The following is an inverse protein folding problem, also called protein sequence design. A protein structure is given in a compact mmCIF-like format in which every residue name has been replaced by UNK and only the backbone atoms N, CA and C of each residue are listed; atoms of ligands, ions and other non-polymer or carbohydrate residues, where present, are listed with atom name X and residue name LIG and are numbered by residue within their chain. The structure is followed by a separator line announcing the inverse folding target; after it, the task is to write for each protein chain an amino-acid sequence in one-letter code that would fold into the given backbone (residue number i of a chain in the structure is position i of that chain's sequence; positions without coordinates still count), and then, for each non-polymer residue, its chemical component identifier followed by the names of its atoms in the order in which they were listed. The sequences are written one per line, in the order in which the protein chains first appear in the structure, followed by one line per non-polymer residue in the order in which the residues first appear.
data_IF_985494693657
#
_entry.id   IF_985494693657
#
_cell.length_a   1.000
_cell.length_b   1.000
_cell.length_c   1.000
_cell.angle_alpha   90.00
_cell.angle_beta   90.00
_cell.angle_gamma   90.00
#
_symmetry.space_group_name_H-M   'P 1'
#
loop_
_entity.id
_entity.type
_entity.pdbx_description
1 polymer ?
#
# COMPACT_ATOMS: atom_id res chain seq x y z
N UNK A 1 30.88 27.44 13.54
CA UNK A 1 30.47 27.71 12.21
C UNK A 1 29.75 26.06 11.77
N UNK A 2 28.52 26.58 11.50
CA UNK A 2 27.39 25.60 10.81
C UNK A 2 27.16 24.57 11.35
N UNK A 3 26.36 24.58 12.12
CA UNK A 3 25.12 24.41 12.36
C UNK A 3 24.28 23.06 12.64
N UNK A 4 23.95 22.41 13.40
CA UNK A 4 22.64 21.72 13.87
C UNK A 4 22.48 20.79 12.63
N UNK A 5 23.09 19.47 12.68
CA UNK A 5 22.36 18.42 12.26
C UNK A 5 20.75 18.25 12.56
N UNK A 6 19.86 18.68 11.74
CA UNK A 6 18.61 19.02 12.21
C UNK A 6 18.04 17.28 11.45
N UNK A 7 17.90 16.63 12.49
CA UNK A 7 17.53 15.63 12.36
C UNK A 7 16.28 15.13 11.53
N UNK A 8 15.73 15.25 10.77
CA UNK A 8 13.76 15.62 10.22
C UNK A 8 12.71 14.82 10.45
N UNK A 9 12.29 15.95 11.52
CA UNK A 9 11.34 14.76 12.25
C UNK A 9 10.46 13.85 11.00
N UNK A 10 10.38 12.82 11.77
CA UNK A 10 9.46 11.43 10.43
C UNK A 10 8.23 12.10 10.84
N UNK A 11 7.48 12.63 9.70
CA UNK A 11 5.62 13.12 10.09
C UNK A 11 5.57 11.75 9.35
N UNK A 12 4.43 11.43 10.66
CA UNK A 12 3.60 9.98 10.10
C UNK A 12 2.77 10.63 9.47
N UNK A 13 2.52 9.76 8.42
CA UNK A 13 1.58 9.72 7.03
C UNK A 13 0.25 9.76 7.72
N UNK A 14 -0.91 10.46 7.51
CA UNK A 14 -2.05 10.08 8.18
C UNK A 14 -2.98 8.63 7.83
N UNK A 15 -2.98 8.41 8.69
CA UNK A 15 -3.99 6.93 8.49
C UNK A 15 -5.05 7.25 7.65
N UNK A 16 -5.00 6.10 6.63
CA UNK A 16 -6.75 5.52 5.96
C UNK A 16 -7.89 5.97 6.59
N UNK A 17 -8.14 6.63 6.77
CA UNK A 17 -10.14 6.40 7.20
C UNK A 17 -10.71 5.34 6.79
N UNK A 18 -10.90 4.90 7.69
CA UNK A 18 -11.81 3.42 7.73
C UNK A 18 -11.25 2.32 7.19
N UNK A 19 -9.58 2.31 7.14
CA UNK A 19 -8.75 1.33 6.63
C UNK A 19 -9.24 0.12 7.71
N UNK A 20 -9.50 -1.25 7.15
CA UNK A 20 -9.98 -2.43 7.79
C UNK A 20 -8.54 -3.01 6.98
N UNK A 21 -7.93 -4.15 8.49
CA UNK A 21 -6.97 -5.11 7.81
C UNK A 21 -7.84 -6.02 6.97
N UNK A 22 -6.48 -6.89 6.28
CA UNK A 22 -7.00 -7.81 5.46
C UNK A 22 -7.78 -9.02 5.80
N UNK A 23 -7.41 -9.03 7.24
CA UNK A 23 -8.14 -10.59 7.81
C UNK A 23 -9.73 -10.02 7.97
N UNK A 24 -10.36 -8.55 8.30
CA UNK A 24 -11.48 -8.25 8.08
C UNK A 24 -12.20 -8.06 6.79
N UNK A 25 -11.48 -8.27 5.99
CA UNK A 25 -12.36 -8.47 4.25
C UNK A 25 -13.32 -9.12 4.46
N UNK A 26 -14.18 -9.12 3.18
CA UNK A 26 -15.59 -10.00 3.24
C UNK A 26 -15.11 -11.48 2.67
N UNK A 27 -15.87 -12.11 3.12
CA UNK A 27 -15.19 -13.80 2.93
C UNK A 27 -15.48 -13.97 1.22
N UNK A 28 -16.61 -13.36 0.96
CA UNK A 28 -16.79 -12.71 -0.24
C UNK A 28 -15.17 -13.08 -1.90
N UNK A 29 -14.84 -11.93 -1.12
CA UNK A 29 -13.43 -11.85 -1.51
C UNK A 29 -12.43 -13.00 -1.53
N UNK A 30 -12.86 -14.07 -0.97
CA UNK A 30 -11.53 -14.98 -1.24
C UNK A 30 -12.32 -16.05 -2.00
N UNK A 31 -13.89 -15.86 -2.40
CA UNK A 31 -14.39 -16.79 -3.48
C UNK A 31 -13.50 -16.50 -4.69
N UNK A 32 -13.23 -15.67 -4.93
CA UNK A 32 -12.92 -15.37 -6.74
C UNK A 32 -13.65 -15.19 -7.62
N UNK A 33 -15.15 -15.05 -7.23
CA UNK A 33 -15.97 -15.40 -8.03
C UNK A 33 -16.69 -14.06 -8.66
N UNK A 34 -16.51 -12.85 -8.19
CA UNK A 34 -16.78 -11.65 -8.84
C UNK A 34 -15.56 -10.66 -9.51
N UNK A 35 -15.88 -9.68 -10.52
CA UNK A 35 -14.73 -8.54 -10.55
C UNK A 35 -15.25 -7.41 -9.72
N UNK A 36 -13.83 -6.89 -9.23
CA UNK A 36 -13.82 -5.49 -8.66
C UNK A 36 -13.75 -5.65 -7.71
N UNK A 37 -13.04 -7.04 -6.99
CA UNK A 37 -11.76 -6.92 -5.60
C UNK A 37 -10.31 -6.85 -6.22
N UNK A 38 -9.78 -5.43 -5.83
CA UNK A 38 -8.21 -5.63 -6.38
C UNK A 38 -7.60 -5.45 -5.15
N UNK A 39 -6.52 -6.06 -5.95
CA UNK A 39 -5.05 -5.90 -4.60
C UNK A 39 -4.00 -4.81 -5.56
N UNK A 40 -3.80 -3.89 -4.35
CA UNK A 40 -2.55 -2.91 -4.84
C UNK A 40 -1.42 -3.27 -3.45
N UNK A 41 -0.11 -3.35 -4.33
CA UNK A 41 0.98 -3.42 -3.55
C UNK A 41 2.33 -2.51 -4.18
N UNK A 42 2.67 -2.04 -3.38
CA UNK A 42 4.06 -0.82 -3.35
C UNK A 42 5.51 -1.35 -2.98
N UNK A 43 6.44 -1.41 -3.82
CA UNK A 43 8.07 -1.76 -3.48
C UNK A 43 8.61 -0.13 -3.41
N UNK A 44 9.14 0.24 -2.40
CA UNK A 44 9.94 0.85 -2.16
C UNK A 44 11.08 0.90 -2.55
N UNK A 45 11.67 1.89 -3.43
CA UNK A 45 13.33 1.68 -3.94
C UNK A 45 14.31 2.25 -2.89
N UNK A 46 15.34 1.45 -2.70
CA UNK A 46 16.14 2.25 -1.09
C UNK A 46 16.83 3.23 -1.18
N UNK A 47 16.92 4.62 -0.51
CA UNK A 47 17.18 5.83 -0.37
C UNK A 47 16.04 7.07 -1.22
N UNK A 48 15.16 6.16 -1.27
CA UNK A 48 14.23 7.09 -1.99
C UNK A 48 14.27 7.15 -3.44
N UNK A 49 15.00 5.84 -4.61
CA UNK A 49 15.51 5.77 -5.72
C UNK A 49 14.08 5.53 -6.34
N UNK A 50 12.84 5.15 -6.12
CA UNK A 50 11.39 5.25 -6.74
C UNK A 50 10.35 4.33 -5.93
N UNK A 51 9.53 3.92 -6.19
CA UNK A 51 8.32 2.60 -6.26
C UNK A 51 8.19 2.24 -7.77
N UNK A 52 7.47 1.17 -7.43
CA UNK A 52 7.14 -0.14 -8.25
C UNK A 52 5.43 -0.39 -7.47
N UNK A 53 4.79 -0.28 -8.17
CA UNK A 53 3.54 -0.50 -7.50
C UNK A 53 2.85 -1.50 -8.47
N UNK A 54 2.14 -2.44 -7.94
CA UNK A 54 1.25 -3.42 -8.78
C UNK A 54 0.01 -3.63 -8.33
N UNK A 55 -0.73 -3.58 -9.47
CA UNK A 55 -2.50 -3.62 -9.08
C UNK A 55 -2.95 -4.75 -9.86
N UNK A 56 -3.34 -5.72 -9.30
CA UNK A 56 -3.53 -6.83 -9.40
C UNK A 56 -5.50 -6.81 -9.30
N UNK A 57 -6.33 -7.48 -10.15
CA UNK A 57 -7.77 -7.87 -10.61
C UNK A 57 -7.69 -9.41 -9.66
N UNK A 58 -8.28 -9.62 -8.66
CA UNK A 58 -8.33 -11.29 -7.66
C UNK A 58 -8.64 -12.19 -8.79
N UNK A 59 -9.76 -12.14 -9.55
CA UNK A 59 -10.32 -13.22 -9.80
C UNK A 59 -9.87 -13.67 -11.22
N UNK A 60 -9.39 -12.53 -12.16
CA UNK A 60 -8.26 -13.19 -13.60
C UNK A 60 -7.09 -12.83 -13.46
N UNK A 61 -6.54 -12.46 -12.23
CA UNK A 61 -5.38 -12.11 -12.07
C UNK A 61 -4.62 -10.76 -13.14
N UNK A 62 -5.14 -10.31 -13.80
CA UNK A 62 -4.89 -9.26 -14.79
C UNK A 62 -4.01 -8.12 -13.62
N UNK A 63 -2.82 -8.02 -14.37
CA UNK A 63 -1.39 -6.86 -13.66
C UNK A 63 -1.68 -5.45 -14.73
#
# INVERSE_FOLDING_TARGET
MVSDIVEAEKIKAPTIKNAVTIDERPVVVKSLERFGDWEINTVLGKHGAGAIVTILERKVGFI
#
